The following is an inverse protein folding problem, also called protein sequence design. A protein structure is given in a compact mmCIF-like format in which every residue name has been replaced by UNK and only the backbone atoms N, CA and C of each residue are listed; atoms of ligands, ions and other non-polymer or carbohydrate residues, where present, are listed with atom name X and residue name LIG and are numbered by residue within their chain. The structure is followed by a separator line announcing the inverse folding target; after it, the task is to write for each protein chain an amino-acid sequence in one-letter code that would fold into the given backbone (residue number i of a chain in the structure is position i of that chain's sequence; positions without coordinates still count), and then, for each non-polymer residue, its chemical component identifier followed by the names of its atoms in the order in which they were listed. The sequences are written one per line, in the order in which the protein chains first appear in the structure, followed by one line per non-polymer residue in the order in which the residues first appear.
data_IF_218822529379
#
_entry.id   IF_218822529379
#
_cell.length_a   1.000
_cell.length_b   1.000
_cell.length_c   1.000
_cell.angle_alpha   90.00
_cell.angle_beta   90.00
_cell.angle_gamma   90.00
#
_symmetry.space_group_name_H-M   'P 1'
#
loop_
_entity.id
_entity.type
_entity.pdbx_description
1 polymer ?
#
# COMPACT_ATOMS: atom_id res chain seq x y z
N UNK A 1 -5.36 27.53 -36.17
CA UNK A 1 -5.48 26.98 -35.15
C UNK A 1 -5.71 27.87 -33.71
N UNK A 2 -6.39 28.09 -33.05
CA UNK A 2 -6.25 28.42 -31.85
C UNK A 2 -6.16 27.64 -30.60
N UNK A 3 -5.55 28.56 -29.45
CA UNK A 3 -5.18 27.89 -28.84
C UNK A 3 -6.03 26.95 -27.94
N UNK A 4 -7.56 26.88 -27.71
CA UNK A 4 -8.89 26.23 -27.55
C UNK A 4 -9.07 25.06 -28.39
N UNK A 5 -9.05 25.16 -29.55
CA UNK A 5 -8.90 24.06 -30.58
C UNK A 5 -7.41 23.58 -30.09
N UNK A 6 -6.56 23.92 -29.57
CA UNK A 6 -5.28 22.81 -29.46
C UNK A 6 -5.44 22.37 -28.17
N UNK A 7 -5.70 22.86 -27.11
CA UNK A 7 -6.54 22.09 -25.69
C UNK A 7 -7.63 20.82 -25.81
N UNK A 8 -8.65 21.06 -26.99
CA UNK A 8 -9.67 20.00 -26.78
C UNK A 8 -9.15 18.95 -27.71
N UNK A 9 -8.24 18.94 -28.73
CA UNK A 9 -7.78 18.00 -29.49
C UNK A 9 -6.65 17.53 -28.28
N UNK A 10 -5.66 17.48 -27.61
CA UNK A 10 -4.95 17.37 -26.29
C UNK A 10 -5.62 15.86 -25.72
N UNK A 11 -6.88 17.10 -25.02
CA UNK A 11 -7.55 16.15 -23.99
C UNK A 11 -8.38 15.02 -24.95
N UNK A 12 -8.90 15.22 -25.71
CA UNK A 12 -9.57 14.03 -26.58
C UNK A 12 -8.15 12.87 -26.71
N UNK A 13 -7.50 13.27 -27.15
CA UNK A 13 -6.20 12.25 -27.33
C UNK A 13 -5.82 11.76 -26.09
N UNK A 14 -5.65 12.27 -24.76
CA UNK A 14 -5.15 11.69 -23.68
C UNK A 14 -6.50 11.01 -23.38
N UNK A 15 -7.92 11.29 -23.62
CA UNK A 15 -9.10 10.48 -22.47
C UNK A 15 -9.06 9.23 -23.20
N UNK A 16 -8.84 9.40 -24.41
CA UNK A 16 -9.00 8.33 -25.76
C UNK A 16 -7.86 7.55 -25.96
N UNK A 17 -6.40 7.84 -25.53
CA UNK A 17 -5.52 7.00 -25.86
C UNK A 17 -5.00 6.61 -24.45
N UNK A 18 -5.46 7.16 -23.77
CA UNK A 18 -4.69 7.10 -22.35
C UNK A 18 -5.90 6.20 -21.30
N UNK A 19 -6.68 7.35 -21.00
CA UNK A 19 -7.88 7.08 -19.78
C UNK A 19 -8.79 5.71 -20.10
N UNK A 20 -8.92 5.54 -21.60
CA UNK A 20 -10.12 4.35 -21.89
C UNK A 20 -9.79 3.53 -21.48
N UNK A 21 -8.49 3.02 -22.16
CA UNK A 21 -7.97 1.57 -21.85
C UNK A 21 -7.82 1.47 -20.56
N UNK A 22 -7.24 2.13 -19.83
CA UNK A 22 -6.81 2.41 -18.62
C UNK A 22 -8.04 2.13 -17.15
N UNK A 23 -9.18 2.50 -17.81
CA UNK A 23 -10.47 2.43 -17.42
C UNK A 23 -11.21 0.94 -17.20
N UNK A 24 -10.79 0.58 -18.82
CA UNK A 24 -11.56 -0.66 -18.89
C UNK A 24 -10.64 -1.67 -18.14
N UNK A 25 -9.20 -1.62 -18.14
CA UNK A 25 -8.31 -2.64 -17.33
C UNK A 25 -8.71 -2.52 -16.19
N UNK A 26 -8.96 -1.13 -15.70
CA UNK A 26 -9.41 -1.42 -13.87
C UNK A 26 -10.92 -1.72 -13.73
N UNK A 27 -11.92 -1.67 -14.36
CA UNK A 27 -13.57 -2.10 -14.61
C UNK A 27 -13.19 -3.97 -14.58
N UNK A 28 -12.09 -4.16 -15.29
CA UNK A 28 -11.90 -5.83 -15.54
C UNK A 28 -11.32 -6.33 -14.45
N UNK A 29 -9.91 -5.71 -13.16
CA UNK A 29 -9.84 -5.72 -12.06
C UNK A 29 -11.17 -5.87 -11.50
N UNK A 30 -11.85 -4.90 -11.20
CA UNK A 30 -13.00 -4.40 -10.22
C UNK A 30 -14.07 -5.21 -9.98
N UNK A 31 -14.22 -5.84 -11.41
CA UNK A 31 -15.30 -6.80 -11.58
C UNK A 31 -14.66 -8.57 -10.91
N UNK A 32 -13.69 -9.29 -11.33
CA UNK A 32 -12.80 -9.80 -10.51
C UNK A 32 -12.52 -9.91 -9.32
N UNK A 33 -11.87 -9.10 -8.86
CA UNK A 33 -11.77 -8.62 -7.41
C UNK A 33 -13.20 -8.49 -6.65
N UNK A 34 -14.56 -8.33 -7.24
CA UNK A 34 -15.68 -8.64 -6.85
C UNK A 34 -15.72 -9.40 -6.39
N UNK A 35 -16.03 -10.76 -7.90
CA UNK A 35 -16.15 -12.44 -7.40
C UNK A 35 -14.84 -13.14 -6.29
N UNK A 36 -14.04 -12.20 -6.38
CA UNK A 36 -12.86 -12.89 -5.40
C UNK A 36 -13.27 -12.11 -3.75
N UNK A 37 -13.66 -11.32 -3.63
CA UNK A 37 -14.29 -10.43 -2.71
C UNK A 37 -16.25 -11.59 -2.26
N UNK A 38 -16.62 -11.66 -3.13
CA UNK A 38 -17.48 -12.51 -2.91
C UNK A 38 -17.38 -14.31 -2.32
N UNK A 39 -16.45 -14.94 -2.62
CA UNK A 39 -15.87 -15.77 -2.14
C UNK A 39 -15.60 -15.54 -0.72
N UNK A 40 -14.54 -14.77 -0.53
CA UNK A 40 -13.97 -14.75 0.65
C UNK A 40 -14.60 -14.43 1.89
N UNK A 41 -15.76 -13.42 2.16
CA UNK A 41 -17.19 -12.83 2.42
C UNK A 41 -17.69 -14.38 3.21
N UNK A 42 -18.23 -15.06 2.02
CA UNK A 42 -18.41 -16.66 2.55
C UNK A 42 -18.12 -17.12 3.21
N UNK A 43 -16.46 -17.29 3.32
CA UNK A 43 -15.20 -18.07 3.81
C UNK A 43 -15.25 -17.40 5.29
N UNK A 44 -15.19 -16.24 6.05
CA UNK A 44 -15.37 -15.57 6.62
C UNK A 44 -16.92 -15.99 7.65
N UNK A 45 -18.22 -16.09 6.69
CA UNK A 45 -18.73 -16.09 7.40
C UNK A 45 -19.09 -17.76 7.76
N UNK A 46 -18.68 -18.53 7.56
CA UNK A 46 -18.39 -19.97 7.36
C UNK A 46 -17.37 -20.32 8.35
N UNK A 47 -16.30 -19.62 9.14
CA UNK A 47 -15.66 -20.01 9.70
C UNK A 47 -15.62 -19.42 10.78
N UNK A 48 -16.26 -18.19 10.93
CA UNK A 48 -17.09 -17.58 12.57
C UNK A 48 -18.44 -18.38 12.68
N UNK A 49 -19.15 -19.08 12.22
CA UNK A 49 -20.40 -20.55 12.15
C UNK A 49 -19.50 -21.27 12.90
N UNK A 50 -18.30 -22.00 11.92
CA UNK A 50 -17.82 -23.00 12.60
C UNK A 50 -17.03 -23.03 13.78
N UNK A 51 -16.84 -21.61 14.39
CA UNK A 51 -16.06 -21.28 15.62
C UNK A 51 -16.67 -21.27 16.88
N UNK A 52 -18.05 -20.40 16.27
CA UNK A 52 -19.56 -20.17 17.25
C UNK A 52 -19.80 -21.35 17.43
N UNK A 53 -20.29 -22.47 16.83
CA UNK A 53 -21.05 -23.91 17.04
C UNK A 53 -20.11 -24.79 17.50
N UNK A 54 -19.06 -25.16 16.95
CA UNK A 54 -18.41 -26.39 17.33
C UNK A 54 -17.41 -25.83 18.24
N UNK A 55 -16.69 -25.03 18.46
CA UNK A 55 -16.07 -24.23 19.47
C UNK A 55 -16.38 -23.58 21.02
N UNK A 56 -17.60 -22.72 20.43
CA UNK A 56 -17.55 -21.47 21.52
C UNK A 56 -18.72 -22.15 22.29
N UNK A 57 -19.66 -22.76 21.74
CA UNK A 57 -21.14 -23.35 22.05
C UNK A 57 -20.41 -24.67 23.39
N UNK A 58 -19.56 -25.72 22.93
CA UNK A 58 -19.44 -26.77 23.52
C UNK A 58 -18.56 -26.59 24.43
N UNK A 59 -17.75 -24.89 24.45
CA UNK A 59 -17.39 -25.06 25.53
C UNK A 59 -18.08 -23.88 26.71
N UNK A 60 -19.20 -23.37 26.31
CA UNK A 60 -20.17 -22.61 27.48
C UNK A 60 -21.14 -23.45 27.89
N UNK A 61 -21.19 -24.76 26.94
CA UNK A 61 -22.01 -25.98 28.11
C UNK A 61 -21.74 -26.47 29.19
N UNK A 62 -20.30 -26.33 29.76
CA UNK A 62 -19.82 -26.44 30.90
C UNK A 62 -20.63 -25.10 32.36
N UNK A 63 -20.97 -24.26 31.72
CA UNK A 63 -20.79 -23.45 32.73
C UNK A 63 -22.46 -23.00 32.76
N UNK A 64 -23.22 -23.10 31.54
CA UNK A 64 -24.45 -22.32 31.30
C UNK A 64 -25.58 -23.23 31.47
N UNK A 65 -26.77 -22.87 31.47
CA UNK A 65 -27.85 -23.90 31.33
C UNK A 65 -28.40 -24.46 30.15
N UNK A 66 -28.72 -25.84 29.53
CA UNK A 66 -28.83 -26.17 28.18
C UNK A 66 -30.05 -25.46 27.34
N UNK A 67 -31.23 -24.69 27.92
CA UNK A 67 -31.91 -23.93 27.43
C UNK A 67 -31.49 -22.99 27.05
N UNK A 68 -30.19 -22.18 27.46
CA UNK A 68 -29.86 -20.63 26.85
C UNK A 68 -29.28 -21.30 26.17
N UNK A 69 -28.34 -22.54 25.84
CA UNK A 69 -27.42 -22.36 25.33
C UNK A 69 -27.95 -22.80 23.78
N UNK A 70 -29.49 -23.42 23.70
CA UNK A 70 -30.48 -23.73 22.55
C UNK A 70 -30.66 -22.75 22.11
N UNK A 71 -31.25 -21.80 23.10
CA UNK A 71 -32.04 -20.37 22.26
C UNK A 71 -30.52 -19.14 21.99
N UNK A 72 -29.57 -19.22 22.16
CA UNK A 72 -27.95 -18.81 21.65
C UNK A 72 -27.70 -19.58 20.01
N UNK A 73 -28.35 -20.97 20.27
CA UNK A 73 -28.08 -21.88 18.79
C UNK A 73 -29.12 -21.27 17.73
N UNK A 74 -30.39 -21.19 18.72
CA UNK A 74 -31.29 -20.82 17.46
C UNK A 74 -30.91 -19.23 16.83
N UNK A 75 -30.75 -18.44 17.92
CA UNK A 75 -30.47 -17.29 17.40
C UNK A 75 -29.28 -17.08 16.26
N UNK A 76 -28.10 -17.63 16.59
CA UNK A 76 -26.88 -17.91 15.72
C UNK A 76 -27.38 -18.69 14.17
N UNK A 77 -27.76 -19.20 14.16
CA UNK A 77 -28.73 -20.19 12.68
C UNK A 77 -29.73 -19.13 12.01
N UNK A 78 -30.57 -18.37 12.63
CA UNK A 78 -31.18 -17.03 12.68
C UNK A 78 -30.71 -16.66 11.86
N UNK A 79 -29.63 -15.44 12.19
CA UNK A 79 -28.68 -14.39 11.79
C UNK A 79 -27.86 -14.74 10.59
N UNK A 80 -27.13 -16.20 10.64
CA UNK A 80 -26.78 -17.41 9.78
C UNK A 80 -27.38 -16.84 8.75
N UNK A 81 -29.02 -17.32 8.56
CA UNK A 81 -29.58 -17.74 7.55
C UNK A 81 -30.30 -15.82 6.70
N UNK A 82 -29.92 -15.17 7.39
CA UNK A 82 -30.39 -14.05 7.26
C UNK A 82 -29.41 -13.17 6.33
N UNK A 83 -28.01 -13.10 6.94
CA UNK A 83 -26.84 -12.84 6.53
C UNK A 83 -26.45 -13.06 5.62
N UNK A 84 -26.71 -14.50 5.10
CA UNK A 84 -26.43 -14.98 3.44
C UNK A 84 -27.68 -14.48 2.59
N UNK A 85 -28.89 -14.38 2.85
CA UNK A 85 -29.53 -14.14 2.15
C UNK A 85 -29.80 -12.04 1.93
N UNK A 86 -29.67 -11.45 3.23
CA UNK A 86 -29.30 -10.02 2.61
C UNK A 86 -27.93 -9.74 1.65
N UNK A 87 -27.26 -10.39 1.96
CA UNK A 87 -26.05 -10.43 0.98
C UNK A 87 -26.05 -10.75 -0.14
N UNK A 88 -26.86 -12.38 -0.21
CA UNK A 88 -26.81 -12.58 -1.53
C UNK A 88 -28.00 -11.54 -2.43
N UNK A 89 -28.94 -11.01 -2.04
CA UNK A 89 -30.12 -10.14 -2.54
C UNK A 89 -29.09 -8.66 -2.81
N UNK A 90 -28.43 -8.07 -1.91
CA UNK A 90 -27.39 -7.45 -2.19
C UNK A 90 -26.68 -7.30 -3.61
N UNK A 91 -25.99 -8.45 -3.61
CA UNK A 91 -25.46 -8.68 -4.78
C UNK A 91 -26.13 -9.05 -6.05
N UNK A 92 -27.46 -9.58 -5.78
CA UNK A 92 -28.27 -10.06 -6.63
C UNK A 92 -28.97 -8.88 -7.17
N UNK A 93 -29.20 -7.58 -6.64
CA UNK A 93 -30.30 -6.71 -7.26
C UNK A 93 -29.87 -5.92 -8.72
N UNK A 94 -30.42 -6.21 -9.75
CA UNK A 94 -30.45 -6.09 -11.11
C UNK A 94 -30.67 -4.33 -11.09
N UNK A 95 -29.64 -3.73 -11.82
CA UNK A 95 -30.17 -2.32 -12.16
C UNK A 95 -31.67 -2.49 -12.76
N UNK A 96 -32.14 -1.38 -12.23
CA UNK A 96 -33.73 -1.26 -12.06
C UNK A 96 -34.34 -1.94 -13.19
N UNK A 97 -35.00 -2.61 -13.72
CA UNK A 97 -35.77 -2.48 -15.32
C UNK A 97 -36.70 -1.32 -15.28
N UNK A 98 -36.85 -0.70 -16.55
CA UNK A 98 -37.06 0.67 -17.25
C UNK A 98 -36.34 1.77 -16.99
N UNK A 99 -35.15 1.87 -16.11
CA UNK A 99 -34.07 2.59 -16.28
C UNK A 99 -33.89 2.86 -17.56
N UNK A 100 -34.27 3.46 -18.68
CA UNK A 100 -33.87 4.14 -19.47
C UNK A 100 -32.60 5.01 -19.78
N UNK A 101 -32.34 4.93 -20.74
CA UNK A 101 -30.79 6.25 -20.86
C UNK A 101 -30.92 7.10 -20.61
N UNK A 102 -31.97 8.13 -19.87
CA UNK A 102 -32.23 9.23 -19.56
C UNK A 102 -32.22 9.32 -17.66
N UNK A 103 -32.53 8.01 -17.05
CA UNK A 103 -32.93 8.20 -16.13
C UNK A 103 -31.44 7.87 -15.00
N UNK A 104 -31.08 8.70 -14.38
CA UNK A 104 -29.73 8.72 -13.82
C UNK A 104 -30.46 8.47 -12.33
N UNK A 105 -29.10 8.09 -10.99
CA UNK A 105 -29.20 8.54 -9.81
C UNK A 105 -29.91 9.57 -9.39
N UNK A 106 -29.50 10.76 -10.24
CA UNK A 106 -30.07 11.88 -9.95
C UNK A 106 -31.40 12.38 -10.32
N UNK A 107 -32.01 11.65 -11.49
CA UNK A 107 -33.40 12.11 -12.34
C UNK A 107 -34.36 11.06 -11.82
N UNK A 108 -34.07 10.10 -10.73
CA UNK A 108 -35.53 9.31 -10.12
C UNK A 108 -35.58 9.26 -9.04
N UNK A 109 -36.74 10.02 -8.68
CA UNK A 109 -37.38 9.57 -7.25
C UNK A 109 -37.31 8.61 -6.58
N UNK A 110 -36.32 8.58 -5.42
CA UNK A 110 -35.48 7.33 -4.50
C UNK A 110 -36.27 7.81 -2.73
N UNK A 111 -37.54 7.12 -2.42
CA UNK A 111 -38.01 7.61 -1.01
C UNK A 111 -37.46 6.95 -0.06
N UNK A 112 -36.22 6.10 -0.36
CA UNK A 112 -35.25 5.70 0.45
C UNK A 112 -33.90 6.44 0.35
N UNK A 113 -33.74 7.27 -0.06
CA UNK A 113 -32.59 7.84 -0.13
C UNK A 113 -32.33 9.37 0.17
N UNK A 114 -31.75 9.92 1.18
CA UNK A 114 -32.19 10.79 2.01
C UNK A 114 -30.88 11.91 1.43
N UNK A 115 -30.25 11.27 1.14
CA UNK A 115 -28.92 11.92 0.47
C UNK A 115 -28.50 12.74 -0.91
N UNK A 116 -29.91 11.72 -1.52
CA UNK A 116 -29.92 11.93 -3.23
C UNK A 116 -29.18 13.65 -3.32
N UNK A 117 -29.99 14.28 -2.85
CA UNK A 117 -30.02 15.81 -3.41
C UNK A 117 -28.93 16.56 -3.40
N UNK A 118 -27.94 16.16 -2.17
CA UNK A 118 -26.96 16.49 -1.93
C UNK A 118 -25.61 15.67 -2.82
N UNK A 119 -25.56 14.62 -3.33
CA UNK A 119 -25.07 14.18 -4.44
C UNK A 119 -24.99 14.36 -5.66
N UNK A 120 -26.20 14.30 -5.85
CA UNK A 120 -26.43 15.12 -7.13
C UNK A 120 -25.66 16.40 -7.70
N UNK A 121 -25.88 17.18 -6.46
CA UNK A 121 -25.28 18.39 -6.56
C UNK A 121 -23.96 19.04 -7.17
N UNK A 122 -23.19 17.51 -6.34
CA UNK A 122 -21.56 17.17 -6.77
C UNK A 122 -21.32 16.71 -7.88
N UNK A 123 -22.20 15.95 -8.53
CA UNK A 123 -22.33 14.88 -9.76
C UNK A 123 -21.50 15.14 -11.22
N UNK A 124 -20.91 16.58 -11.71
CA UNK A 124 -19.86 16.86 -12.18
C UNK A 124 -19.14 16.70 -12.24
N UNK A 125 -18.52 17.22 -10.53
CA UNK A 125 -17.44 17.26 -9.57
C UNK A 125 -16.82 16.10 -9.14
N UNK A 126 -17.45 15.26 -9.16
CA UNK A 126 -17.43 14.16 -8.62
C UNK A 126 -16.85 13.13 -9.93
N UNK A 127 -17.49 13.00 -10.76
CA UNK A 127 -16.57 12.60 -12.20
C UNK A 127 -15.59 12.88 -12.39
N UNK A 128 -15.03 13.98 -12.57
CA UNK A 128 -13.79 14.94 -12.57
C UNK A 128 -13.06 14.67 -11.39
N UNK A 129 -13.31 14.48 -10.37
CA UNK A 129 -12.59 14.21 -9.27
C UNK A 129 -11.90 12.69 -9.19
N UNK A 130 -13.08 11.89 -9.77
CA UNK A 130 -12.21 10.70 -9.50
C UNK A 130 -11.73 10.42 -11.15
N UNK A 131 -11.70 11.23 -12.24
CA UNK A 131 -10.54 10.71 -12.67
C UNK A 131 -9.28 11.66 -12.70
N UNK A 132 -9.18 12.72 -11.85
CA UNK A 132 -8.18 12.99 -11.34
C UNK A 132 -7.26 12.37 -10.05
N UNK A 133 -8.21 11.69 -9.16
CA UNK A 133 -7.69 10.96 -8.34
C UNK A 133 -6.88 9.81 -8.80
N UNK A 134 -7.58 9.39 -9.99
CA UNK A 134 -6.55 7.89 -10.66
C UNK A 134 -5.76 8.65 -11.25
N UNK A 135 -5.26 9.63 -11.99
CA UNK A 135 -4.17 10.48 -12.72
C UNK A 135 -3.28 10.55 -11.71
N UNK A 136 -3.29 10.74 -10.70
CA UNK A 136 -2.64 11.17 -9.42
C UNK A 136 -1.91 10.03 -8.96
N UNK A 137 -2.85 9.31 -8.87
CA UNK A 137 -2.56 7.67 -8.13
C UNK A 137 -1.61 7.25 -9.25
N UNK A 138 -1.95 7.02 -10.19
CA UNK A 138 -0.98 6.71 -11.48
C UNK A 138 0.60 7.54 -11.69
N UNK A 139 0.48 8.72 -11.43
CA UNK A 139 1.51 9.78 -11.21
C UNK A 139 2.64 9.07 -10.04
N UNK A 140 1.93 9.23 -9.00
CA UNK A 140 2.31 8.89 -7.81
C UNK A 140 2.99 7.12 -7.83
N UNK A 141 2.64 6.60 -8.94
CA UNK A 141 2.71 5.01 -8.57
C UNK A 141 4.17 4.76 -9.70
N UNK A 142 4.48 5.70 -10.59
CA UNK A 142 5.79 5.94 -11.52
C UNK A 142 6.46 6.85 -10.66
N UNK A 143 6.16 8.24 -9.94
CA UNK A 143 7.45 8.45 -9.17
C UNK A 143 7.86 7.96 -7.91
N UNK A 144 7.00 7.15 -7.14
CA UNK A 144 7.74 6.45 -6.44
C UNK A 144 7.82 4.95 -6.30
N UNK A 145 7.41 4.44 -7.97
CA UNK A 145 7.81 3.20 -7.59
C UNK A 145 9.35 3.15 -8.51
N UNK A 146 9.51 4.17 -9.51
CA UNK A 146 10.96 4.82 -10.45
C UNK A 146 11.67 5.28 -9.37
N UNK A 147 10.91 5.71 -7.83
CA UNK A 147 12.43 6.09 -7.11
C UNK A 147 12.59 4.50 -6.34
N UNK A 148 11.82 4.21 -6.09
CA UNK A 148 11.28 2.39 -5.12
C UNK A 148 12.56 1.52 -6.12
N UNK A 149 12.45 1.50 -7.68
CA UNK A 149 13.12 0.55 -8.03
C UNK A 149 14.92 0.99 -8.34
N UNK A 150 15.09 2.13 -8.08
CA UNK A 150 16.09 2.89 -8.34
C UNK A 150 16.58 2.82 -7.03
N UNK A 151 16.10 2.33 -5.65
CA UNK A 151 16.54 2.28 -4.36
C UNK A 151 17.08 0.94 -4.35
N UNK A 152 16.35 -0.17 -5.08
CA UNK A 152 16.60 -1.45 -5.20
C UNK A 152 17.81 -1.63 -5.71
N UNK A 153 17.96 -1.64 -7.11
CA UNK A 153 18.75 -1.48 -7.59
C UNK A 153 20.15 -1.25 -7.40
N UNK A 154 20.48 0.13 -6.41
CA UNK A 154 21.81 0.60 -5.97
C UNK A 154 22.01 -0.31 -4.15
N UNK A 155 21.03 -0.63 -3.92
CA UNK A 155 20.97 -1.97 -2.57
C UNK A 155 21.65 -2.94 -3.40
N UNK A 156 21.46 -3.61 -4.56
CA UNK A 156 21.37 -4.83 -4.75
C UNK A 156 22.68 -4.53 -5.35
N UNK A 157 23.09 -3.45 -5.81
CA UNK A 157 25.09 -3.13 -6.55
C UNK A 157 25.71 -3.20 -4.71
N UNK A 158 25.05 -3.09 -3.69
CA UNK A 158 26.17 -2.67 -2.97
C UNK A 158 26.44 -1.18 -2.72
N UNK A 159 25.49 -0.03 -3.00
CA UNK A 159 26.13 0.76 -2.49
C UNK A 159 24.77 1.76 -1.98
N UNK A 160 25.44 2.72 -1.20
CA UNK A 160 23.79 3.70 -0.40
C UNK A 160 24.08 4.56 -1.69
N UNK A 161 22.77 5.47 -1.48
CA UNK A 161 22.64 6.74 -2.49
C UNK A 161 23.95 8.03 -1.51
N UNK A 162 24.08 8.22 -1.02
CA UNK A 162 25.25 8.42 -0.45
C UNK A 162 27.09 8.52 -1.03
N UNK A 163 27.35 6.95 -1.22
CA UNK A 163 28.25 6.65 -1.79
C UNK A 163 28.53 6.64 -3.37
N UNK A 164 27.09 6.57 -4.14
CA UNK A 164 26.94 7.14 -5.70
C UNK A 164 27.23 8.40 -5.68
N UNK A 165 26.74 9.21 -5.11
CA UNK A 165 27.34 10.81 -5.01
C UNK A 165 28.69 10.74 -4.93
N UNK A 166 29.17 10.46 -3.71
CA UNK A 166 30.60 10.78 -3.37
C UNK A 166 31.76 10.15 -4.21
N UNK A 167 31.31 9.04 -5.14
CA UNK A 167 32.32 8.55 -5.97
C UNK A 167 31.86 8.88 -7.21
N UNK A 168 31.38 9.40 -7.38
CA UNK A 168 31.17 10.15 -9.03
C UNK A 168 32.38 10.73 -8.99
N UNK A 169 32.81 12.03 -8.37
CA UNK A 169 34.36 12.65 -8.57
C UNK A 169 35.84 11.99 -9.09
N UNK A 170 35.83 10.61 -9.39
CA UNK A 170 37.32 10.30 -9.33
C UNK A 170 37.48 8.93 -9.70
N UNK A 171 36.34 8.33 -10.23
CA UNK A 171 36.18 6.87 -10.39
C UNK A 171 36.51 6.42 -12.02
N UNK A 172 38.17 5.67 -12.55
CA UNK A 172 37.99 4.90 -13.48
C UNK A 172 37.05 4.56 -14.16
N UNK A 173 36.61 4.74 -15.56
CA UNK A 173 35.64 3.47 -16.45
C UNK A 173 35.88 2.16 -16.34
N UNK A 174 35.17 1.40 -15.16
CA UNK A 174 35.61 -0.13 -15.20
C UNK A 174 35.36 -0.15 -13.66
N UNK A 175 35.42 0.67 -12.42
CA UNK A 175 35.34 0.53 -11.24
C UNK A 175 34.58 -0.55 -10.78
N UNK A 176 34.85 -1.95 -10.35
CA UNK A 176 34.07 -2.97 -9.75
C UNK A 176 34.03 -2.50 -8.32
N UNK A 177 32.99 -2.31 -7.63
CA UNK A 177 32.27 -2.34 -6.39
C UNK A 177 32.64 -3.74 -5.11
N UNK A 178 33.83 -2.79 -4.38
CA UNK A 178 34.48 -4.03 -3.73
C UNK A 178 33.55 -4.52 -3.06
N UNK A 179 32.31 -3.67 -2.60
CA UNK A 179 31.30 -4.12 -1.57
C UNK A 179 30.23 -4.98 -2.19
N UNK A 180 30.53 -5.82 -3.33
CA UNK A 180 29.52 -6.45 -4.06
C UNK A 180 29.41 -7.75 -3.83
N UNK A 181 29.11 -8.00 -2.41
CA UNK A 181 29.18 -9.46 -2.45
C UNK A 181 28.05 -10.50 -3.00
N UNK A 182 27.02 -9.77 -4.05
CA UNK A 182 26.56 -10.17 -4.55
C UNK A 182 25.00 -10.38 -3.89
N UNK A 183 23.70 -10.55 -4.77
CA UNK A 183 22.36 -9.82 -4.66
C UNK A 183 21.86 -10.12 -2.86
N UNK A 184 21.96 -11.10 -2.71
CA UNK A 184 21.45 -11.85 -1.52
C UNK A 184 22.18 -11.28 -0.12
N UNK A 185 23.73 -11.65 -0.24
CA UNK A 185 24.20 -10.91 0.84
C UNK A 185 24.41 -9.41 0.57
N UNK A 186 24.39 -9.17 -0.02
CA UNK A 186 23.98 -7.26 -0.28
C UNK A 186 22.91 -6.74 0.30
N UNK A 187 21.46 -7.13 0.16
CA UNK A 187 20.09 -7.54 0.83
C UNK A 187 20.36 -7.65 2.26
N UNK A 188 21.07 -9.05 2.83
CA UNK A 188 21.29 -9.11 3.99
C UNK A 188 22.05 -8.42 4.58
N UNK A 189 22.90 -7.80 4.31
CA UNK A 189 23.88 -6.31 4.74
C UNK A 189 23.01 -5.43 5.05
N UNK A 190 22.16 -4.95 4.33
CA UNK A 190 21.54 -3.40 4.13
C UNK A 190 20.11 -3.79 5.13
N UNK A 191 19.72 -5.17 5.84
CA UNK A 191 18.94 -5.31 6.40
C UNK A 191 19.13 -5.83 7.65
N UNK A 192 20.41 -6.08 8.20
CA UNK A 192 21.27 -5.79 9.32
C UNK A 192 21.02 -7.57 9.98
N UNK A 193 20.99 -8.61 8.71
CA UNK A 193 20.54 -9.91 9.58
C UNK A 193 21.76 -10.74 10.06
N UNK A 194 22.92 -10.24 10.32
CA UNK A 194 24.15 -10.83 10.24
C UNK A 194 24.12 -11.43 11.77
N UNK A 195 22.78 -11.78 12.47
CA UNK A 195 22.88 -12.56 13.83
C UNK A 195 21.62 -13.37 14.31
N UNK A 196 21.62 -13.82 13.52
CA UNK A 196 20.15 -14.80 13.79
C UNK A 196 18.80 -14.58 13.99
N UNK A 197 19.07 -12.73 13.50
CA UNK A 197 17.79 -12.21 13.69
C UNK A 197 16.64 -12.49 12.59
N UNK A 198 15.47 -12.44 13.31
CA UNK A 198 14.33 -13.25 12.09
C UNK A 198 13.88 -11.45 11.81
N UNK A 199 13.78 -11.87 10.00
CA UNK A 199 13.06 -11.06 9.34
C UNK A 199 11.91 -9.96 9.98
N UNK A 200 11.20 -10.67 10.49
CA UNK A 200 9.73 -10.11 10.30
C UNK A 200 9.30 -8.94 12.18
N UNK A 201 10.79 -9.42 12.67
CA UNK A 201 10.25 -9.00 13.88
C UNK A 201 11.61 -7.39 13.87
N UNK A 202 12.05 -7.31 13.02
CA UNK A 202 12.98 -6.01 13.12
C UNK A 202 13.34 -5.39 11.74
N UNK A 203 12.60 -6.00 10.65
CA UNK A 203 12.36 -5.37 9.77
C UNK A 203 11.21 -4.32 9.46
N UNK A 204 10.23 -4.77 9.83
CA UNK A 204 8.45 -3.97 9.53
C UNK A 204 8.78 -2.93 10.24
N UNK A 205 9.45 -2.91 11.78
CA UNK A 205 9.16 -1.54 12.64
C UNK A 205 10.40 -0.58 12.76
N UNK A 206 10.35 0.09 12.30
CA UNK A 206 11.53 1.73 12.57
C UNK A 206 12.06 1.55 13.40
N UNK A 207 13.64 1.01 13.28
CA UNK A 207 14.27 1.27 14.47
C UNK A 207 15.29 2.54 14.08
N UNK A 208 15.26 3.27 15.22
CA UNK A 208 15.96 4.54 14.96
C UNK A 208 17.48 4.51 15.22
N UNK A 209 18.00 3.38 15.35
CA UNK A 209 19.22 2.98 15.41
C UNK A 209 20.50 3.39 14.54
N UNK A 210 21.10 4.06 14.85
CA UNK A 210 22.38 5.12 13.92
C UNK A 210 22.88 3.83 13.00
N UNK A 211 23.47 4.35 12.16
CA UNK A 211 24.24 3.03 11.17
C UNK A 211 25.26 2.63 11.55
N UNK A 212 25.55 1.39 11.70
CA UNK A 212 26.71 0.91 12.45
C UNK A 212 27.97 1.16 11.32
N UNK A 213 29.19 1.69 11.55
CA UNK A 213 30.26 1.96 10.26
C UNK A 213 30.93 0.92 10.67
N UNK A 214 31.52 0.16 10.10
CA UNK A 214 32.74 -1.28 10.31
C UNK A 214 33.82 -0.50 9.33
N UNK A 215 35.01 -0.38 9.69
CA UNK A 215 35.76 -0.59 9.02
C UNK A 215 36.18 -1.93 8.41
N UNK A 216 37.22 -1.96 7.57
CA UNK A 216 37.73 -3.12 6.55
C UNK A 216 38.32 -4.80 7.53
N UNK A 217 37.91 -4.21 9.13
CA UNK A 217 38.30 -5.49 9.87
C UNK A 217 37.87 -5.82 10.92
N UNK A 218 36.20 -5.41 10.37
CA UNK A 218 34.98 -5.71 11.54
C UNK A 218 34.79 -5.16 12.97
N UNK A 219 35.69 -4.89 13.25
CA UNK A 219 35.48 -3.61 14.83
C UNK A 219 34.76 -1.98 14.27
N UNK A 220 33.94 -2.17 15.86
CA UNK A 220 32.63 -1.06 15.26
C UNK A 220 33.02 0.45 16.30
N UNK A 221 33.37 1.55 15.02
CA UNK A 221 33.96 2.50 15.35
C UNK A 221 32.72 3.37 15.74
N UNK A 222 32.02 3.13 17.06
CA UNK A 222 30.74 4.09 17.23
C UNK A 222 31.66 5.90 17.70
N UNK A 223 31.01 6.56 16.24
CA UNK A 223 31.72 7.64 16.10
C UNK A 223 30.54 8.43 15.87
N UNK A 224 30.29 9.44 17.43
CA UNK A 224 29.60 10.38 17.50
C UNK A 224 30.74 11.55 17.71
N UNK A 225 31.84 12.33 17.27
CA UNK A 225 32.92 13.24 17.12
C UNK A 225 31.74 14.81 16.95
N UNK A 226 31.45 15.45 17.93
CA UNK A 226 30.97 16.84 17.85
C UNK A 226 31.70 17.70 17.41
N UNK A 227 31.23 18.66 16.51
CA UNK A 227 31.69 19.79 15.62
C UNK A 227 32.42 20.82 16.20
N UNK A 228 33.51 20.69 16.87
CA UNK A 228 34.49 21.27 17.80
C UNK A 228 35.02 22.25 16.41
N UNK A 229 34.08 23.69 16.76
CA UNK A 229 34.55 24.79 15.79
C UNK A 229 35.56 25.14 16.69
N UNK A 230 37.10 25.52 16.23
CA UNK A 230 38.15 25.96 16.32
C UNK A 230 39.43 26.46 15.63
N UNK A 231 39.42 27.30 14.62
CA UNK A 231 40.08 27.94 13.90
C UNK A 231 40.95 28.52 14.85
N UNK A 232 42.65 28.75 14.61
CA UNK A 232 43.36 29.74 14.85
C UNK A 232 44.06 28.86 16.54
N UNK A 233 45.26 28.77 16.36
CA UNK A 233 46.07 29.68 16.37
C UNK A 233 47.77 29.00 16.03
N UNK A 234 49.03 29.62 15.39
CA UNK A 234 49.90 29.77 15.09
C UNK A 234 50.62 29.90 16.67
N UNK A 235 52.02 28.89 16.33
CA UNK A 235 53.22 29.47 17.13
C UNK A 235 53.94 28.39 17.97
N UNK A 236 54.95 28.02 17.86
CA UNK A 236 56.22 27.93 18.73
C UNK A 236 56.59 27.10 19.71
N UNK A 237 57.57 26.09 19.03
CA UNK A 237 58.84 25.78 19.97
C UNK A 237 58.60 24.74 20.96
N UNK A 238 59.57 23.68 20.85
CA UNK A 238 60.88 22.68 21.60
C UNK A 238 60.44 22.26 22.65
N UNK A 239 60.87 21.14 22.56
CA UNK A 239 61.96 20.20 23.39
C UNK A 239 61.34 18.99 24.30
N UNK A 240 61.39 17.70 23.41
CA UNK A 240 62.87 16.86 23.86
C UNK A 240 63.06 15.66 23.18
N UNK A 241 64.04 15.66 22.70
CA UNK A 241 65.08 14.34 22.04
C UNK A 241 64.71 13.57 20.39
#
# INVERSE_FOLDING_TARGET
MSFGEWIDRVEHCMVEGFCAPYFSYLNTIMKQLGKCLVVFVHLITIFIAITGFCVILPYEQRYQPLWLLAIYSVLGVYFLINIMYHYTKARLLPPLPGFGFDHNYCNVQLDYAPLQGHICEFGELARNSIIFCYMLSFLLFLLVGGLALWNVYLISKGFTYVDYLKGWDGRPTGYRNPYHHGFVENWRNFLGLRRNRTFLRHVLLPSAHPPIILDQNGELEIGFQPLNTHASRSESDEMLV
#
